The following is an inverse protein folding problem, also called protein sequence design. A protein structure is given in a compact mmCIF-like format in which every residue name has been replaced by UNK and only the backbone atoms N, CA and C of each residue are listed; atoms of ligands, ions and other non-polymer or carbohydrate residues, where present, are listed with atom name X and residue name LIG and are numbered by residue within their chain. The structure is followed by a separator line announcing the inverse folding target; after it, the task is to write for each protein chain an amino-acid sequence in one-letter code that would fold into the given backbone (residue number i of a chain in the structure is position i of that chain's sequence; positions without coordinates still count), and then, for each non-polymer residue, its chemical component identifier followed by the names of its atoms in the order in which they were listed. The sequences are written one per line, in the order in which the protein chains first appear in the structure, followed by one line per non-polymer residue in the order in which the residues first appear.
data_IF_091528038414
#
_entry.id   IF_091528038414
#
_cell.length_a   1.000
_cell.length_b   1.000
_cell.length_c   1.000
_cell.angle_alpha   90.00
_cell.angle_beta   90.00
_cell.angle_gamma   90.00
#
_symmetry.space_group_name_H-M   'P 1'
#
loop_
_entity.id
_entity.type
_entity.pdbx_description
1 polymer ?
#
# COMPACT_ATOMS: atom_id res chain seq x y z
N UNK A 1 45.05 -8.04 49.27
CA UNK A 1 45.24 -9.20 47.69
C UNK A 1 44.19 -10.11 47.27
N UNK A 2 43.69 -11.43 47.86
CA UNK A 2 42.76 -11.53 47.93
C UNK A 2 40.96 -11.20 47.35
N UNK A 3 41.13 -10.61 48.33
CA UNK A 3 39.52 -9.17 47.94
C UNK A 3 39.48 -8.88 46.67
N UNK A 4 40.36 -8.18 46.28
CA UNK A 4 40.40 -7.25 44.91
C UNK A 4 40.46 -8.24 43.87
N UNK A 5 41.31 -9.21 44.32
CA UNK A 5 40.98 -10.95 43.15
C UNK A 5 39.35 -11.03 42.60
N UNK A 6 38.80 -11.26 43.75
CA UNK A 6 37.37 -12.18 43.81
C UNK A 6 36.50 -11.00 43.57
N UNK A 7 36.24 -9.38 43.40
CA UNK A 7 35.73 -8.24 42.56
C UNK A 7 35.91 -8.53 41.07
N UNK A 8 37.04 -8.57 40.75
CA UNK A 8 37.58 -8.28 39.58
C UNK A 8 36.53 -9.44 38.86
N UNK A 9 36.97 -11.04 39.62
CA UNK A 9 36.17 -12.19 38.91
C UNK A 9 34.38 -11.84 38.84
N UNK A 10 33.62 -11.66 39.92
CA UNK A 10 32.77 -10.91 39.96
C UNK A 10 32.15 -10.57 38.96
N UNK A 11 32.89 -8.89 38.82
CA UNK A 11 32.63 -8.11 37.54
C UNK A 11 32.87 -8.87 36.59
N UNK A 12 33.44 -9.63 35.97
CA UNK A 12 33.61 -10.28 34.59
C UNK A 12 32.23 -11.24 34.64
N UNK A 13 32.05 -12.00 35.44
CA UNK A 13 30.95 -13.43 35.37
C UNK A 13 29.47 -12.14 35.13
N UNK A 14 28.98 -10.91 35.75
CA UNK A 14 28.19 -10.21 35.80
C UNK A 14 28.30 -9.41 34.41
N UNK A 15 29.97 -9.14 33.69
CA UNK A 15 29.68 -8.15 32.55
C UNK A 15 28.76 -9.44 31.33
N UNK A 16 29.46 -10.86 31.25
CA UNK A 16 29.27 -11.97 30.20
C UNK A 16 27.31 -12.62 30.47
N UNK A 17 26.94 -12.45 32.01
CA UNK A 17 25.39 -12.54 32.22
C UNK A 17 24.72 -11.42 31.36
N UNK A 18 24.97 -9.62 31.25
CA UNK A 18 25.03 -9.02 30.85
C UNK A 18 24.16 -9.30 28.99
N UNK A 19 25.61 -9.68 28.69
CA UNK A 19 26.28 -9.58 27.53
C UNK A 19 25.30 -10.69 26.41
N UNK A 20 24.85 -11.81 27.71
CA UNK A 20 24.44 -13.33 26.97
C UNK A 20 22.57 -12.72 27.28
N UNK A 21 22.18 -12.17 27.86
CA UNK A 21 21.26 -11.76 28.40
C UNK A 21 20.39 -10.68 26.78
N UNK A 22 21.45 -9.95 26.57
CA UNK A 22 21.04 -8.74 25.60
C UNK A 22 21.45 -9.67 24.25
N UNK A 23 21.95 -10.31 23.97
CA UNK A 23 22.14 -11.37 22.68
C UNK A 23 21.11 -11.96 22.57
N UNK A 24 20.32 -12.38 23.59
CA UNK A 24 19.08 -13.24 23.64
C UNK A 24 17.78 -12.50 23.08
N UNK A 25 18.29 -11.37 23.96
CA UNK A 25 16.54 -10.60 23.90
C UNK A 25 16.81 -9.75 22.05
N UNK A 26 18.23 -9.45 21.87
CA UNK A 26 18.69 -8.94 20.11
C UNK A 26 17.59 -9.94 19.38
N UNK A 27 18.21 -10.74 19.43
CA UNK A 27 17.99 -12.26 18.48
C UNK A 27 16.38 -12.94 18.85
N UNK A 28 15.27 -12.61 20.08
CA UNK A 28 14.16 -12.66 19.99
C UNK A 28 13.27 -11.06 19.42
N UNK A 29 13.83 -10.08 19.38
CA UNK A 29 13.11 -8.91 18.64
C UNK A 29 13.16 -9.20 17.46
N UNK A 30 14.38 -9.69 17.09
CA UNK A 30 14.32 -9.76 14.95
C UNK A 30 13.51 -11.10 14.51
N UNK A 31 13.74 -12.34 15.43
CA UNK A 31 12.55 -13.12 15.31
C UNK A 31 11.35 -12.93 15.39
N UNK A 32 10.73 -11.94 15.76
CA UNK A 32 9.59 -11.69 16.03
C UNK A 32 9.19 -10.41 15.31
N UNK A 33 9.80 -10.00 14.53
CA UNK A 33 10.00 -8.79 13.23
C UNK A 33 9.85 -9.22 12.05
N UNK A 34 10.50 -10.53 12.19
CA UNK A 34 10.51 -11.19 10.65
C UNK A 34 9.41 -12.49 10.43
N UNK A 35 9.00 -13.12 11.58
CA UNK A 35 7.87 -13.69 11.84
C UNK A 35 6.60 -13.17 11.58
N UNK A 36 6.57 -11.20 11.68
CA UNK A 36 5.43 -10.46 11.62
C UNK A 36 5.02 -10.26 10.25
N UNK A 37 6.08 -9.87 9.89
CA UNK A 37 6.25 -9.56 8.63
C UNK A 37 6.06 -10.79 7.12
N UNK A 38 6.39 -11.90 7.87
CA UNK A 38 5.88 -12.91 6.91
C UNK A 38 4.32 -13.56 7.13
N UNK A 39 3.77 -12.95 8.23
CA UNK A 39 2.16 -13.25 8.76
C UNK A 39 1.67 -12.10 7.70
N UNK A 40 1.88 -10.88 7.29
CA UNK A 40 1.42 -10.38 6.88
C UNK A 40 2.18 -10.30 5.28
N UNK A 41 2.91 -10.75 5.02
CA UNK A 41 2.69 -11.39 3.42
C UNK A 41 1.95 -11.93 3.49
N UNK A 42 1.75 -13.13 3.85
CA UNK A 42 0.71 -14.24 3.87
C UNK A 42 -0.78 -13.99 3.91
N UNK A 43 -0.92 -12.55 4.99
CA UNK A 43 -2.17 -12.03 4.79
C UNK A 43 -2.47 -11.71 3.11
N UNK A 44 -1.32 -10.74 2.83
CA UNK A 44 -1.74 -9.77 1.35
C UNK A 44 -1.74 -10.92 0.43
N UNK A 45 -1.28 -11.91 0.73
CA UNK A 45 -1.25 -13.46 -0.75
C UNK A 45 -2.71 -13.92 -0.75
N UNK A 46 -3.58 -14.12 0.77
CA UNK A 46 -4.36 -14.43 0.58
C UNK A 46 -5.80 -13.65 0.21
N UNK A 47 -5.48 -11.95 0.64
CA UNK A 47 -6.38 -10.84 -0.07
C UNK A 47 -6.05 -11.05 -1.42
N UNK A 48 -4.77 -11.30 -2.21
CA UNK A 48 -5.08 -11.33 -3.44
C UNK A 48 -5.83 -12.20 -4.28
N UNK A 49 -5.71 -13.37 -3.42
CA UNK A 49 -6.15 -14.70 -4.10
C UNK A 49 -7.98 -14.52 -4.17
N UNK A 50 -8.50 -13.59 -2.86
CA UNK A 50 -9.91 -13.17 -2.98
C UNK A 50 -10.09 -12.56 -4.24
N UNK A 51 -9.28 -11.95 -4.32
CA UNK A 51 -10.03 -10.83 -5.49
C UNK A 51 -9.59 -11.19 -6.63
N UNK A 52 -8.65 -12.18 -7.11
CA UNK A 52 -9.07 -12.75 -7.86
C UNK A 52 -10.10 -13.73 -8.11
N UNK A 53 -10.57 -13.91 -7.15
CA UNK A 53 -12.31 -14.81 -7.05
C UNK A 53 -13.52 -13.51 -7.14
N UNK A 54 -13.08 -12.37 -7.29
CA UNK A 54 -13.92 -11.22 -6.87
C UNK A 54 -14.51 -10.32 -5.79
N UNK A 55 -13.93 -11.06 -4.77
CA UNK A 55 -14.19 -10.41 -2.91
C UNK A 55 -14.41 -9.35 -3.20
N UNK A 56 -15.09 -8.58 -2.52
CA UNK A 56 -15.80 -6.67 -2.58
C UNK A 56 -14.50 -6.44 -1.39
N UNK A 57 -14.67 -7.50 -0.27
CA UNK A 57 -14.16 -7.36 0.87
C UNK A 57 -12.71 -7.43 1.26
N UNK A 58 -12.27 -8.16 0.76
CA UNK A 58 -10.96 -8.60 0.24
C UNK A 58 -10.36 -7.66 -0.65
N UNK A 59 -10.61 -7.15 -1.94
CA UNK A 59 -10.51 -5.83 -2.40
C UNK A 59 -10.71 -4.87 -1.90
N UNK A 60 -10.94 -4.44 -0.54
CA UNK A 60 -11.04 -3.13 0.06
C UNK A 60 -10.34 -3.29 0.82
N UNK A 61 -10.16 -4.23 1.99
CA UNK A 61 -8.28 -4.76 2.70
C UNK A 61 -7.60 -4.18 1.80
N UNK A 62 -7.30 -4.94 0.36
CA UNK A 62 -6.44 -5.06 -0.44
C UNK A 62 -5.42 -3.74 -0.44
N UNK A 63 -6.78 -2.44 -0.79
CA UNK A 63 -6.74 -1.38 -1.14
C UNK A 63 -6.11 -0.62 0.25
N UNK A 64 -6.76 -1.19 1.44
CA UNK A 64 -5.82 -0.56 2.60
C UNK A 64 -4.48 -0.69 3.04
N UNK A 65 -3.81 -2.59 2.78
CA UNK A 65 -2.75 -2.70 2.77
C UNK A 65 -1.32 -2.11 1.32
N UNK A 66 -2.37 -1.41 0.78
CA UNK A 66 -1.40 -0.73 -0.21
C UNK A 66 -1.43 0.75 -0.34
N UNK A 67 -1.96 1.47 1.08
CA UNK A 67 -2.14 3.02 0.93
C UNK A 67 -0.94 3.37 1.31
N UNK A 68 0.85 2.77 1.78
CA UNK A 68 1.70 3.08 1.98
C UNK A 68 2.62 3.30 1.30
N UNK A 69 2.07 2.49 0.51
CA UNK A 69 3.09 2.35 -0.55
C UNK A 69 2.80 2.66 -2.25
N UNK A 70 3.65 2.85 -3.12
CA UNK A 70 3.66 3.72 -4.64
C UNK A 70 2.55 3.42 -4.97
N UNK A 71 1.70 4.21 -5.56
CA UNK A 71 -0.21 3.88 -6.06
C UNK A 71 -0.35 2.92 -7.45
N UNK A 72 1.04 3.05 -7.93
CA UNK A 72 1.23 1.91 -9.10
C UNK A 72 1.42 0.41 -8.39
N UNK A 73 1.23 -0.07 -7.53
CA UNK A 73 1.81 -1.73 -6.67
C UNK A 73 0.02 -1.75 -6.49
N UNK A 74 -0.44 -0.90 -6.48
CA UNK A 74 -1.70 -1.32 -6.41
C UNK A 74 -3.02 -1.39 -7.69
N UNK A 75 -2.65 -0.72 -8.78
CA UNK A 75 -2.93 -0.42 -9.90
C UNK A 75 -3.68 -1.62 -10.75
N UNK A 76 -2.98 -2.94 -11.05
CA UNK A 76 -3.36 -4.02 -11.18
C UNK A 76 -4.65 -4.50 -10.68
N UNK A 77 -4.94 -4.48 -9.48
CA UNK A 77 -6.04 -4.91 -8.92
C UNK A 77 -6.90 -4.37 -8.90
N UNK A 78 -7.06 -2.87 -9.16
CA UNK A 78 -7.90 -2.09 -9.12
C UNK A 78 -8.59 -2.26 -10.92
N UNK A 79 -7.64 -2.83 -11.61
CA UNK A 79 -7.70 -3.03 -13.56
C UNK A 79 -8.37 -3.84 -13.26
N UNK A 80 -8.14 -4.80 -12.38
CA UNK A 80 -8.35 -6.32 -12.57
C UNK A 80 -10.49 -6.81 -12.07
N UNK A 81 -10.64 -5.89 -10.72
CA UNK A 81 -11.76 -5.81 -10.18
C UNK A 81 -12.90 -5.29 -11.01
N UNK A 82 -12.15 -3.93 -12.06
CA UNK A 82 -13.17 -2.91 -12.74
C UNK A 82 -13.70 -3.33 -13.36
N UNK A 83 -12.50 -4.32 -14.60
CA UNK A 83 -12.77 -4.93 -16.15
C UNK A 83 -13.17 -6.34 -16.09
N UNK A 84 -12.96 -7.35 -14.57
CA UNK A 84 -13.31 -8.53 -14.72
C UNK A 84 -14.77 -8.81 -14.00
N UNK A 85 -14.52 -8.30 -13.10
CA UNK A 85 -16.05 -7.80 -11.86
C UNK A 85 -16.73 -6.71 -11.69
N UNK A 86 -16.99 -5.98 -12.91
CA UNK A 86 -17.15 -4.83 -13.38
C UNK A 86 -17.94 -3.62 -12.07
N UNK A 87 -17.08 -4.03 -10.98
CA UNK A 87 -16.97 -3.81 -9.85
C UNK A 87 -16.46 -1.64 -9.67
N UNK A 88 -18.25 -1.33 -9.51
CA UNK A 88 -17.91 0.40 -9.61
C UNK A 88 -16.73 1.10 -9.04
N UNK A 89 -16.48 1.21 -7.99
CA UNK A 89 -15.50 1.92 -7.51
C UNK A 89 -13.97 1.22 -7.43
N UNK A 90 -13.91 0.12 -8.35
CA UNK A 90 -13.18 -0.15 -8.87
C UNK A 90 -12.31 1.03 -10.16
N UNK A 91 -12.86 1.04 -10.74
CA UNK A 91 -13.18 2.41 -11.69
C UNK A 91 -12.49 3.22 -11.39
N UNK A 92 -13.08 3.91 -10.29
CA UNK A 92 -12.53 5.21 -9.56
C UNK A 92 -10.70 4.90 -9.19
N UNK A 93 -10.94 3.97 -8.57
CA UNK A 93 -9.40 3.86 -7.95
C UNK A 93 -8.35 3.07 -9.01
N UNK A 94 -8.62 2.86 -10.38
CA UNK A 94 -7.63 2.78 -11.58
C UNK A 94 -7.67 4.27 -11.87
N UNK A 95 -8.41 5.14 -11.95
CA UNK A 95 -8.13 6.59 -12.40
C UNK A 95 -7.40 7.52 -11.72
N UNK A 96 -7.62 7.25 -10.36
CA UNK A 96 -6.97 7.85 -8.79
C UNK A 96 -5.49 7.41 -8.74
N UNK A 97 -5.36 5.87 -8.91
CA UNK A 97 -3.89 5.08 -8.48
C UNK A 97 -3.05 5.87 -9.70
N UNK A 98 -3.89 6.24 -11.34
CA UNK A 98 -2.57 6.41 -12.49
C UNK A 98 -2.74 8.41 -12.34
N UNK A 99 -3.36 9.20 -11.58
CA UNK A 99 -3.37 10.67 -11.10
C UNK A 99 -2.16 10.21 -10.24
N UNK A 100 -2.43 9.50 -8.86
CA UNK A 100 -1.50 9.96 -7.57
C UNK A 100 -0.05 9.46 -8.70
N UNK A 101 0.43 8.59 -8.97
CA UNK A 101 1.50 8.47 -9.60
C UNK A 101 2.58 9.46 -10.75
N UNK A 102 1.39 10.25 -11.04
CA UNK A 102 2.39 11.09 -11.31
C UNK A 102 2.69 12.42 -10.72
N UNK A 103 2.66 12.04 -9.59
CA UNK A 103 3.07 12.82 -7.92
C UNK A 103 3.77 14.90 -8.72
N UNK A 104 3.08 15.41 -9.14
CA UNK A 104 2.83 16.93 -9.65
C UNK A 104 2.26 17.10 -9.83
N UNK A 105 1.66 18.77 -8.86
CA UNK A 105 0.70 19.50 -9.09
C UNK A 105 -0.08 19.72 -10.68
N UNK A 106 -1.31 19.24 -10.48
CA UNK A 106 -1.55 18.90 -12.04
C UNK A 106 -1.64 17.69 -12.79
N UNK A 107 -1.04 16.88 -12.05
CA UNK A 107 -0.84 15.24 -12.54
C UNK A 107 -1.38 14.79 -13.65
N UNK A 108 -2.67 15.62 -13.71
CA UNK A 108 -3.70 14.53 -15.16
C UNK A 108 -3.68 15.56 -16.11
N UNK A 109 -2.86 16.83 -16.33
CA UNK A 109 -2.33 17.14 -17.34
C UNK A 109 -0.93 17.03 -17.73
N UNK A 110 0.03 16.59 -16.84
CA UNK A 110 1.28 15.90 -17.38
C UNK A 110 1.16 14.68 -17.94
N UNK A 111 0.00 13.74 -18.16
CA UNK A 111 -0.42 12.58 -18.91
C UNK A 111 -0.15 13.11 -20.27
N UNK A 112 0.62 12.02 -21.10
CA UNK A 112 0.66 11.71 -22.35
C UNK A 112 -0.82 12.10 -23.08
N UNK A 113 -1.49 12.08 -23.71
CA UNK A 113 -2.88 12.29 -24.24
C UNK A 113 -3.46 11.04 -24.15
N UNK A 114 -2.29 9.40 -24.86
CA UNK A 114 -3.18 8.07 -24.38
C UNK A 114 -3.15 7.76 -23.14
N UNK A 115 -2.50 8.08 -22.45
CA UNK A 115 -2.32 7.48 -20.95
C UNK A 115 -3.50 8.61 -20.32
N UNK A 116 -3.52 10.03 -20.79
CA UNK A 116 -4.90 10.38 -20.38
C UNK A 116 -6.27 10.53 -20.46
N UNK A 117 -6.46 10.23 -21.98
CA UNK A 117 -8.12 9.38 -21.52
C UNK A 117 -7.87 8.38 -21.65
N UNK A 118 -6.90 6.83 -21.28
CA UNK A 118 -7.36 6.03 -20.69
C UNK A 118 -8.06 6.21 -19.46
N UNK A 119 -7.11 6.91 -18.56
CA UNK A 119 -7.76 7.41 -17.10
C UNK A 119 -9.17 7.58 -17.06
N UNK A 120 -9.18 8.66 -18.09
CA UNK A 120 -10.49 9.47 -18.08
C UNK A 120 -11.51 8.55 -18.36
N UNK A 121 -11.23 7.29 -19.38
CA UNK A 121 -12.12 6.32 -19.21
C UNK A 121 -12.81 5.81 -18.37
N UNK A 122 -11.55 5.35 -17.55
CA UNK A 122 -12.61 4.77 -16.25
C UNK A 122 -12.87 5.67 -15.32
N UNK A 123 -12.33 6.89 -15.20
CA UNK A 123 -13.55 7.74 -14.56
C UNK A 123 -15.01 7.79 -15.04
N UNK A 124 -14.88 8.32 -16.28
CA UNK A 124 -16.27 7.93 -16.65
C UNK A 124 -17.13 6.61 -16.45
N UNK A 125 -16.20 5.60 -17.07
CA UNK A 125 -17.16 4.48 -16.32
C UNK A 125 -17.72 4.20 -14.78
N UNK A 126 -16.99 4.85 -13.92
CA UNK A 126 -16.92 4.81 -12.44
C UNK A 126 -18.47 5.90 -12.16
N UNK A 127 -18.37 6.98 -13.14
CA UNK A 127 -19.81 7.69 -13.14
C UNK A 127 -20.38 7.55 -13.55
N UNK A 128 -21.06 7.21 -14.96
CA UNK A 128 -21.93 6.03 -15.00
C UNK A 128 -22.80 4.79 -14.40
N UNK A 129 -21.91 4.43 -13.44
CA UNK A 129 -22.26 3.28 -12.57
C UNK A 129 -22.53 4.06 -11.59
N UNK A 130 -22.74 5.70 -11.13
CA UNK A 130 -23.11 5.69 -10.13
C UNK A 130 -22.64 6.05 -8.88
N UNK A 131 -21.03 6.08 -9.21
CA UNK A 131 -20.12 6.60 -8.40
C UNK A 131 -20.31 8.42 -8.21
N UNK A 132 -20.56 8.66 -7.11
CA UNK A 132 -20.79 10.00 -6.72
C UNK A 132 -19.16 10.72 -6.66
N UNK A 133 -18.57 10.28 -6.39
CA UNK A 133 -16.86 10.94 -6.56
C UNK A 133 -16.43 10.80 -7.63
N UNK A 134 -16.72 9.71 -8.26
CA UNK A 134 -16.40 9.81 -9.70
C UNK A 134 -17.09 10.88 -10.47
N UNK A 135 -18.26 11.31 -10.24
CA UNK A 135 -19.04 12.29 -11.15
C UNK A 135 -18.49 13.57 -10.67
N UNK A 136 -18.45 14.06 -9.04
CA UNK A 136 -17.93 14.96 -8.72
C UNK A 136 -16.17 15.72 -9.95
N UNK A 137 -15.62 14.47 -9.43
CA UNK A 137 -14.03 14.12 -10.01
C UNK A 137 -14.32 15.06 -11.47
N UNK A 138 -15.20 13.94 -12.30
CA UNK A 138 -15.06 14.14 -13.92
C UNK A 138 -15.82 15.77 -13.95
N UNK A 139 -16.91 15.85 -13.16
CA UNK A 139 -17.50 17.40 -13.60
C UNK A 139 -15.82 18.40 -13.54
N UNK A 140 -15.49 17.99 -12.53
CA UNK A 140 -14.20 19.37 -11.92
C UNK A 140 -12.86 19.47 -13.21
N UNK A 141 -13.11 18.42 -13.72
CA UNK A 141 -11.77 18.27 -14.92
C UNK A 141 -12.55 18.53 -15.91
N UNK A 142 -13.66 18.47 -16.27
CA UNK A 142 -14.55 18.90 -17.51
C UNK A 142 -14.34 20.44 -17.42
N UNK A 143 -14.42 21.11 -16.60
CA UNK A 143 -14.76 22.73 -16.12
C UNK A 143 -13.01 22.87 -16.25
N UNK A 144 -12.50 22.09 -15.87
CA UNK A 144 -10.50 22.82 -15.62
C UNK A 144 -10.48 22.77 -17.60
N UNK A 145 -10.48 21.62 -18.06
CA UNK A 145 -10.49 21.63 -19.43
C UNK A 145 -10.66 22.99 -20.30
N UNK A 146 -11.78 23.12 -20.02
CA UNK A 146 -12.39 24.56 -20.70
C UNK A 146 -12.58 26.33 -20.52
N UNK A 147 -11.41 25.87 -19.00
CA UNK A 147 -10.10 27.07 -18.82
C UNK A 147 -8.66 27.20 -19.71
N UNK A 148 -8.28 26.04 -19.74
CA UNK A 148 -7.22 26.50 -20.42
C UNK A 148 -7.29 26.36 -22.08
N UNK A 149 -8.54 26.01 -22.46
CA UNK A 149 -8.79 26.59 -23.83
C UNK A 149 -8.70 27.78 -24.47
#
# INVERSE_FOLDING_TARGET
MKSKLLYGISALIIGIIIGVISTRFYERREITEINSSRLALSSIDNLKSKVLHGDIEAYTKLRGEYRDYPPENFLFWAMYMANKYDYAYAYEDVFRTMEESYNIDSAIFNMDDKTRKFAFTYLKMAAQKGDSSAMATLNDMLAKQIATD
#
